data_IF_061228411409
#
_entry.id   IF_061228411409
#
_cell.length_a   1.000
_cell.length_b   1.000
_cell.length_c   1.000
_cell.angle_alpha   90.00
_cell.angle_beta   90.00
_cell.angle_gamma   90.00
#
_symmetry.space_group_name_H-M   'P 1'
#
loop_
_entity.id
_entity.type
_entity.pdbx_description
1 polymer ?
#
# COMPACT_ATOMS: atom_id res chain seq x y z
N UNK A 1 -0.14 5.22 7.05
CA UNK A 1 -1.70 5.50 6.54
C UNK A 1 -2.12 6.95 6.46
N UNK A 2 -1.81 7.29 7.62
CA UNK A 2 -2.34 8.88 8.16
C UNK A 2 -2.09 9.96 7.19
N UNK A 3 -0.69 10.09 6.60
CA UNK A 3 -0.38 10.65 5.50
C UNK A 3 -1.28 10.83 4.48
N UNK A 4 -1.55 9.58 3.89
CA UNK A 4 -2.52 9.43 2.79
C UNK A 4 -3.48 9.96 2.92
N UNK A 5 -4.60 9.54 4.01
CA UNK A 5 -5.47 10.14 4.06
C UNK A 5 -5.81 11.79 4.39
N UNK A 6 -4.67 12.39 5.04
CA UNK A 6 -4.60 13.71 4.95
C UNK A 6 -4.47 14.39 3.65
N UNK A 7 -3.64 13.95 2.85
CA UNK A 7 -3.47 13.94 1.06
C UNK A 7 -4.62 14.19 0.27
N UNK A 8 -5.71 12.87 0.97
CA UNK A 8 -6.85 12.69 0.18
C UNK A 8 -8.12 13.49 0.64
N UNK A 9 -7.66 14.17 2.21
CA UNK A 9 -9.21 15.12 2.51
C UNK A 9 -8.02 16.72 2.10
N UNK A 10 -7.32 17.02 2.60
CA UNK A 10 -6.46 18.01 1.54
C UNK A 10 -7.04 18.08 0.19
N UNK A 11 -7.07 17.18 -1.10
CA UNK A 11 -7.43 17.42 -1.91
C UNK A 11 -8.86 17.11 -2.20
N UNK A 12 -9.78 16.57 -1.76
CA UNK A 12 -11.63 16.61 -1.84
C UNK A 12 -11.70 17.87 -1.26
N UNK A 13 -10.61 18.75 -0.28
CA UNK A 13 -11.19 20.15 0.05
C UNK A 13 -11.54 21.17 -0.96
N UNK A 14 -10.57 20.86 -1.68
CA UNK A 14 -10.86 21.72 -3.27
C UNK A 14 -9.68 23.08 -3.22
N UNK A 15 -9.23 23.51 -1.97
CA UNK A 15 -8.77 24.90 -1.48
C UNK A 15 -7.79 25.62 -2.06
N UNK A 16 -6.68 24.20 -2.76
CA UNK A 16 -5.35 24.25 -2.68
C UNK A 16 -4.99 24.88 -4.62
N UNK A 17 -4.09 25.63 -4.67
CA UNK A 17 -3.53 26.22 -5.80
C UNK A 17 -3.13 24.63 -6.66
N UNK A 18 -3.00 24.72 -7.68
CA UNK A 18 -3.02 23.68 -9.14
C UNK A 18 -1.22 22.87 -8.24
N UNK A 19 -0.70 23.92 -8.25
CA UNK A 19 0.56 23.86 -8.23
C UNK A 19 1.09 22.52 -7.01
N UNK A 20 0.28 22.91 -5.58
CA UNK A 20 0.09 22.43 -4.51
C UNK A 20 -0.55 20.76 -4.89
N UNK A 21 -1.69 20.98 -5.06
CA UNK A 21 -2.51 19.78 -5.48
C UNK A 21 -1.80 18.32 -6.74
N UNK A 22 -1.00 18.81 -7.36
CA UNK A 22 -0.24 17.95 -8.10
C UNK A 22 0.77 17.42 -7.51
N UNK A 23 1.63 18.29 -6.74
CA UNK A 23 2.56 17.67 -5.24
C UNK A 23 1.97 17.20 -4.64
N UNK A 24 0.87 17.50 -3.96
CA UNK A 24 0.08 16.28 -2.99
C UNK A 24 -0.43 14.73 -3.84
N UNK A 25 -0.88 14.79 -4.86
CA UNK A 25 -1.06 13.85 -5.93
C UNK A 25 -0.18 13.36 -6.10
N UNK A 26 1.10 13.28 -6.27
CA UNK A 26 2.39 13.02 -6.76
C UNK A 26 2.45 11.53 -5.63
N UNK A 27 2.37 12.60 -4.37
CA UNK A 27 3.28 12.01 -2.47
C UNK A 27 2.13 11.00 -2.51
N UNK A 28 0.68 11.17 -3.00
CA UNK A 28 -0.52 10.33 -2.27
C UNK A 28 -0.01 9.10 -3.25
N UNK A 29 0.36 9.45 -4.63
CA UNK A 29 0.54 8.20 -5.53
C UNK A 29 1.42 6.72 -4.91
N UNK A 30 2.81 7.76 -5.02
CA UNK A 30 4.05 6.98 -4.37
C UNK A 30 3.66 6.16 -2.53
N UNK A 31 3.22 6.94 -2.19
CA UNK A 31 2.43 6.18 -0.61
C UNK A 31 1.65 5.04 -1.08
N UNK A 32 0.45 5.29 -1.98
CA UNK A 32 -0.54 4.14 -2.21
C UNK A 32 0.53 2.81 -3.41
N UNK A 33 1.55 3.35 -3.91
CA UNK A 33 2.60 2.16 -4.47
C UNK A 33 3.17 1.57 -3.47
N UNK A 34 3.60 2.13 -2.50
CA UNK A 34 4.48 1.39 -0.94
C UNK A 34 3.47 0.49 -0.26
N UNK A 35 1.67 1.07 0.07
CA UNK A 35 1.34 -0.08 0.34
C UNK A 35 0.81 -1.04 -0.35
N UNK A 36 0.82 -0.74 -1.42
CA UNK A 36 0.16 -2.20 -2.34
C UNK A 36 1.58 -2.99 -2.64
N UNK A 37 2.95 -2.99 -2.48
CA UNK A 37 4.38 -3.78 -2.19
C UNK A 37 4.51 -4.00 -1.48
N UNK A 38 3.63 -4.00 0.20
CA UNK A 38 3.83 -4.25 1.32
C UNK A 38 2.94 -5.43 1.80
N UNK A 39 1.45 -4.79 0.90
CA UNK A 39 0.59 -6.15 0.65
C UNK A 39 1.19 -7.29 -0.06
N UNK A 40 1.36 -7.43 -1.33
CA UNK A 40 2.14 -8.07 -1.73
C UNK A 40 3.07 -8.80 -1.33
N UNK A 41 3.98 -8.40 -0.42
CA UNK A 41 5.25 -8.91 0.30
C UNK A 41 4.24 -9.89 1.37
N UNK A 42 3.56 -9.53 2.07
CA UNK A 42 2.86 -9.79 3.09
C UNK A 42 1.95 -11.44 2.97
N UNK A 43 1.27 -11.07 1.54
CA UNK A 43 0.62 -12.28 0.74
C UNK A 43 1.24 -12.95 0.41
N UNK A 44 2.54 -12.59 -0.32
CA UNK A 44 3.61 -14.03 -0.58
C UNK A 44 4.28 -14.47 0.55
N UNK A 45 4.41 -14.21 1.98
CA UNK A 45 4.89 -14.55 2.92
C UNK A 45 3.52 -15.73 3.44
N UNK A 46 2.57 -15.17 3.15
CA UNK A 46 1.43 -15.95 3.58
C UNK A 46 1.15 -17.72 2.42
N UNK A 47 1.35 -17.47 1.32
CA UNK A 47 1.68 -18.06 0.35
C UNK A 47 2.47 -19.32 0.83
N UNK A 48 4.20 -19.25 1.40
CA UNK A 48 4.56 -19.53 1.29
C UNK A 48 4.25 -20.52 2.56
N UNK A 49 3.13 -20.25 3.48
CA UNK A 49 3.16 -20.45 4.77
C UNK A 49 1.68 -21.26 4.65
N UNK A 50 1.90 -22.11 3.39
CA UNK A 50 0.45 -23.26 3.39
C UNK A 50 0.62 -24.10 4.78
N UNK A 51 -0.29 -24.40 5.36
CA UNK A 51 -0.42 -25.33 6.36
C UNK A 51 -0.63 -27.04 5.64
N UNK A 52 0.11 -27.89 6.42
CA UNK A 52 0.05 -29.44 5.78
C UNK A 52 -0.40 -30.13 7.09
N UNK A 53 -1.58 -30.31 7.95
CA UNK A 53 -2.16 -30.88 8.88
C UNK A 53 -2.03 -29.72 9.98
N UNK A 54 -1.42 -30.25 11.23
CA UNK A 54 -1.02 -29.68 12.22
C UNK A 54 -0.33 -28.21 12.76
N UNK A 55 0.24 -27.94 11.01
CA UNK A 55 1.70 -27.03 11.37
C UNK A 55 1.57 -26.36 9.83
N UNK A 56 2.56 -25.23 9.74
CA UNK A 56 2.88 -24.43 8.36
C UNK A 56 3.76 -25.02 7.87
N UNK A 57 4.32 -25.00 6.49
CA UNK A 57 4.98 -26.03 6.32
C UNK A 57 5.38 -24.73 4.66
N UNK A 58 6.27 -24.22 4.42
CA UNK A 58 7.30 -23.42 3.24
C UNK A 58 7.08 -24.00 2.25
N UNK A 59 6.18 -23.67 1.54
CA UNK A 59 5.98 -24.23 -0.11
C UNK A 59 7.40 -23.15 -1.05
N UNK A 60 7.97 -23.49 -1.61
CA UNK A 60 9.32 -23.10 -2.05
C UNK A 60 8.87 -22.94 -3.57
N UNK A 61 8.00 -22.11 -4.82
CA UNK A 61 7.36 -22.24 -5.92
C UNK A 61 8.37 -22.22 -6.57
N UNK A 62 9.51 -23.07 -7.48
CA UNK A 62 10.42 -22.55 -8.61
C UNK A 62 9.98 -21.68 -9.74
#
# INVERSE_FOLDING_TARGET
>A
MQRLEEIAAALEAGDLPLEESVKLFEEGMELTRYCASRLEEAERKLKKLIRRGEGFELEIME
#
